data_IF_657484856182
#
_entry.id   IF_657484856182
#
_cell.length_a   1.000
_cell.length_b   1.000
_cell.length_c   1.000
_cell.angle_alpha   90.00
_cell.angle_beta   90.00
_cell.angle_gamma   90.00
#
_symmetry.space_group_name_H-M   'P 1'
#
loop_
_entity.id
_entity.type
_entity.pdbx_description
1 polymer ?
#
# COMPACT_ATOMS: atom_id res chain seq x y z
N UNK A 1 8.43 26.81 -21.72
CA UNK A 1 7.06 25.72 -21.61
C UNK A 1 6.26 25.67 -20.71
N UNK A 2 5.25 26.37 -19.91
CA UNK A 2 4.60 26.03 -19.12
C UNK A 2 3.78 24.89 -19.04
N UNK A 3 3.65 23.63 -19.38
CA UNK A 3 2.22 22.68 -19.04
C UNK A 3 1.75 23.39 -18.07
N UNK A 4 0.17 23.52 -17.81
CA UNK A 4 -0.16 23.76 -17.03
C UNK A 4 -1.58 22.05 -17.38
N UNK A 5 -1.40 21.80 -16.83
CA UNK A 5 -2.97 20.67 -16.62
C UNK A 5 -4.07 21.12 -15.65
N UNK A 6 -5.28 21.09 -16.50
CA UNK A 6 -6.16 21.94 -16.24
C UNK A 6 -7.34 20.26 -15.51
N UNK A 7 -6.79 19.74 -15.12
CA UNK A 7 -7.12 18.34 -14.00
C UNK A 7 -7.89 18.77 -13.57
N UNK A 8 -9.45 18.97 -13.47
CA UNK A 8 -10.12 18.58 -12.23
C UNK A 8 -10.29 17.25 -11.69
N UNK A 9 -9.45 17.92 -10.56
CA UNK A 9 -9.10 16.30 -9.52
C UNK A 9 -10.31 16.34 -8.61
N UNK A 10 -10.86 15.21 -8.65
CA UNK A 10 -11.90 14.75 -7.42
C UNK A 10 -11.12 14.18 -6.56
N UNK A 11 -11.60 14.05 -5.36
CA UNK A 11 -10.79 13.88 -4.12
C UNK A 11 -11.72 13.44 -3.32
N UNK A 12 -11.70 11.90 -3.10
CA UNK A 12 -12.38 11.28 -2.47
C UNK A 12 -11.30 11.07 -1.02
N UNK A 13 -12.58 11.03 0.32
CA UNK A 13 -12.08 10.80 1.48
C UNK A 13 -12.48 9.49 1.19
N UNK A 14 -11.18 8.95 2.76
CA UNK A 14 -11.94 7.23 2.93
C UNK A 14 -11.90 6.89 4.46
N UNK A 15 -12.51 6.01 4.77
CA UNK A 15 -12.30 5.66 6.90
C UNK A 15 -11.34 4.38 6.20
N UNK A 16 -10.40 3.94 7.08
CA UNK A 16 -9.54 3.09 6.82
C UNK A 16 -10.55 1.55 7.33
N UNK A 17 -10.55 0.37 6.63
CA UNK A 17 -11.74 -0.40 6.94
C UNK A 17 -13.36 -0.79 6.48
N UNK A 18 -13.63 0.61 5.90
CA UNK A 18 -14.85 0.94 5.24
C UNK A 18 -14.46 1.13 3.76
N UNK A 19 -15.14 0.03 2.98
CA UNK A 19 -15.07 0.00 1.63
C UNK A 19 -15.92 1.10 1.15
N UNK A 20 -15.25 1.68 -0.34
CA UNK A 20 -15.82 3.11 -1.23
C UNK A 20 -16.07 2.72 -2.31
N UNK A 21 -16.78 3.22 -3.64
CA UNK A 21 -16.38 2.95 -4.62
C UNK A 21 -16.35 4.36 -5.95
N UNK A 22 -15.07 3.66 -6.68
CA UNK A 22 -14.73 4.88 -8.21
C UNK A 22 -15.53 3.89 -9.14
N UNK A 23 -16.66 5.03 -9.72
CA UNK A 23 -17.23 4.24 -11.02
C UNK A 23 -17.23 3.09 -10.76
N UNK A 24 -17.57 1.98 -11.78
CA UNK A 24 -17.41 0.67 -11.15
C UNK A 24 -16.49 -0.29 -10.46
N UNK A 25 -15.49 0.31 -9.73
CA UNK A 25 -14.59 -0.64 -8.97
C UNK A 25 -15.07 -0.30 -7.64
N UNK A 26 -14.98 -1.44 -6.92
CA UNK A 26 -14.87 -1.28 -5.19
C UNK A 26 -13.62 -0.83 -4.79
N UNK A 27 -13.90 -0.42 -4.07
CA UNK A 27 -12.24 -0.38 -3.34
C UNK A 27 -12.38 -0.77 -1.88
N UNK A 28 -12.18 -2.18 -1.44
CA UNK A 28 -11.91 -2.36 -0.13
C UNK A 28 -10.70 -1.96 0.35
N UNK A 29 -10.28 -1.60 1.70
CA UNK A 29 -9.10 -1.00 2.41
C UNK A 29 -9.01 -1.52 3.64
N UNK A 30 -7.73 -1.97 3.96
CA UNK A 30 -7.21 -2.54 5.06
C UNK A 30 -6.14 -2.26 5.96
N UNK A 31 -6.26 -2.13 7.54
CA UNK A 31 -4.95 -1.67 7.66
C UNK A 31 -3.62 -2.56 7.21
N UNK A 32 -2.52 -2.02 6.74
CA UNK A 32 -1.32 -3.17 7.02
C UNK A 32 -1.06 -3.37 8.34
N UNK A 33 0.47 -3.92 8.16
CA UNK A 33 1.17 -4.51 9.50
C UNK A 33 1.55 -2.96 10.47
N UNK A 34 1.00 -2.84 11.91
CA UNK A 34 1.22 -2.17 13.01
C UNK A 34 2.66 -1.33 12.84
N UNK A 35 3.95 -1.44 12.35
CA UNK A 35 5.00 -1.22 12.29
C UNK A 35 5.55 -0.11 11.46
N UNK A 36 4.67 -0.15 10.21
CA UNK A 36 4.82 1.18 9.20
C UNK A 36 3.59 2.25 9.83
N UNK A 37 4.11 3.48 9.31
CA UNK A 37 3.30 4.87 9.87
C UNK A 37 1.92 4.34 8.90
N UNK A 38 1.00 4.16 9.32
CA UNK A 38 -0.36 3.94 8.65
C UNK A 38 -0.33 3.34 7.80
N UNK A 39 0.11 2.10 7.49
CA UNK A 39 0.28 1.82 5.76
C UNK A 39 -1.34 1.12 5.15
N UNK A 40 -1.57 1.53 4.50
CA UNK A 40 -3.52 1.08 4.19
C UNK A 40 -2.89 0.02 2.67
N UNK A 41 -3.59 -0.96 2.82
CA UNK A 41 -3.40 -1.95 1.69
C UNK A 41 -4.97 -1.93 1.27
N UNK A 42 -5.01 -2.33 -0.26
CA UNK A 42 -6.19 -1.99 -0.80
C UNK A 42 -6.67 -3.29 -1.60
N UNK A 43 -7.93 -3.65 -2.02
CA UNK A 43 -8.20 -4.59 -2.78
C UNK A 43 -9.45 -4.17 -3.53
N UNK A 44 -9.05 -3.48 -4.91
CA UNK A 44 -9.81 -2.69 -5.91
C UNK A 44 -10.37 -4.45 -6.55
N UNK A 45 -11.75 -4.53 -6.50
CA UNK A 45 -12.34 -5.26 -7.25
C UNK A 45 -13.56 -4.72 -8.70
N UNK A 46 -13.61 -5.29 -9.21
CA UNK A 46 -14.48 -5.41 -10.87
C UNK A 46 -15.13 -6.81 -10.98
N UNK A 47 -16.28 -6.92 -11.89
CA UNK A 47 -16.79 -7.93 -12.27
C UNK A 47 -15.40 -8.83 -12.93
N UNK A 48 -14.85 -8.65 -13.62
CA UNK A 48 -13.68 -9.20 -14.26
C UNK A 48 -12.69 -9.38 -13.78
N UNK A 49 -12.58 -9.26 -12.13
CA UNK A 49 -11.35 -9.52 -11.39
C UNK A 49 -11.09 -8.54 -10.08
N UNK A 50 -10.38 -9.13 -9.49
CA UNK A 50 -9.51 -8.08 -8.39
C UNK A 50 -7.97 -8.22 -8.60
N UNK A 51 -7.46 -7.02 -8.12
CA UNK A 51 -6.27 -6.32 -7.80
C UNK A 51 -5.74 -5.96 -6.61
N UNK A 52 -4.88 -6.65 -5.63
CA UNK A 52 -4.29 -6.50 -4.44
C UNK A 52 -3.19 -5.19 -4.34
N UNK A 53 -3.28 -4.40 -4.21
CA UNK A 53 -2.21 -3.11 -3.78
C UNK A 53 -1.44 -2.98 -2.42
N UNK A 54 -0.46 -3.67 -2.37
CA UNK A 54 0.29 -3.13 -1.13
C UNK A 54 1.53 -2.68 -0.82
N UNK A 55 1.15 -1.33 -0.65
CA UNK A 55 2.45 0.26 -0.24
C UNK A 55 3.03 -0.19 0.97
N UNK A 56 4.52 -0.13 0.72
CA UNK A 56 5.88 0.12 2.11
C UNK A 56 5.28 -1.07 2.75
N UNK A 57 5.68 -2.54 2.18
CA UNK A 57 5.44 -3.42 3.34
C UNK A 57 7.13 -3.58 3.54
N UNK A 58 7.29 -3.46 5.10
CA UNK A 58 8.18 -3.73 5.69
C UNK A 58 8.48 -5.50 5.23
N UNK A 59 7.05 -5.93 6.23
CA UNK A 59 6.86 -7.66 5.93
C UNK A 59 5.26 -8.04 5.19
N UNK A 60 5.26 -8.88 4.49
CA UNK A 60 3.81 -9.56 3.96
C UNK A 60 3.47 -10.74 5.35
N UNK A 61 2.57 -9.90 6.42
CA UNK A 61 1.79 -10.47 7.26
C UNK A 61 0.84 -11.16 6.93
N UNK A 62 0.47 -12.57 7.73
CA UNK A 62 -0.78 -13.07 7.45
C UNK A 62 -2.15 -12.58 7.23
N UNK A 63 -2.28 -11.47 7.70
CA UNK A 63 -3.59 -10.59 7.85
C UNK A 63 -3.22 -10.23 6.24
N UNK A 64 -2.59 -9.76 5.90
CA UNK A 64 -2.37 -8.91 4.20
C UNK A 64 -2.59 -10.34 3.32
N UNK A 65 -2.47 -11.12 3.49
CA UNK A 65 -2.51 -12.37 2.64
C UNK A 65 -3.59 -12.96 2.65
N UNK A 66 -4.26 -12.91 3.57
CA UNK A 66 -5.79 -12.86 3.24
C UNK A 66 -6.66 -11.85 3.19
N UNK A 67 -6.51 -10.60 3.06
CA UNK A 67 -7.65 -9.94 2.29
C UNK A 67 -6.91 -9.62 1.34
N UNK A 68 -5.81 -9.89 0.43
CA UNK A 68 -5.35 -9.73 -1.08
C UNK A 68 -6.00 -11.40 -1.33
N UNK A 69 -6.59 -12.10 -0.91
CA UNK A 69 -7.06 -13.73 -1.38
C UNK A 69 -8.53 -13.85 -2.36
N UNK A 70 -7.98 -13.98 -3.12
CA UNK A 70 -9.33 -13.52 -4.81
C UNK A 70 -8.80 -12.43 -5.71
N UNK A 71 -7.68 -11.90 -5.06
CA UNK A 71 -6.98 -11.18 -6.38
C UNK A 71 -6.59 -11.69 -7.56
N UNK A 72 -6.49 -11.40 -8.79
CA UNK A 72 -6.19 -12.03 -10.00
C UNK A 72 -4.48 -11.15 -10.33
N UNK A 73 -4.41 -10.18 -9.26
CA UNK A 73 -3.18 -9.72 -9.56
C UNK A 73 -2.55 -9.15 -8.20
N UNK A 74 -1.21 -8.79 -8.24
CA UNK A 74 -1.00 -8.05 -6.43
C UNK A 74 0.25 -7.52 -7.12
N UNK A 75 -0.20 -5.94 -7.11
CA UNK A 75 0.80 -4.88 -6.59
C UNK A 75 1.84 -4.63 -5.33
N UNK A 76 3.09 -4.64 -5.55
CA UNK A 76 3.70 -5.06 -3.91
C UNK A 76 4.81 -4.04 -4.51
N UNK A 77 4.67 -2.56 -3.66
CA UNK A 77 6.49 -2.02 -3.28
C UNK A 77 6.94 -2.44 -2.12
N UNK A 78 8.18 -2.99 -2.76
CA UNK A 78 9.13 -3.61 -1.94
C UNK A 78 10.05 -2.71 -1.83
N UNK A 79 10.35 -2.19 -0.98
CA UNK A 79 11.03 -1.25 0.05
C UNK A 79 12.12 -1.71 0.70
N UNK A 80 12.91 -3.11 0.26
CA UNK A 80 13.90 -3.71 1.20
C UNK A 80 14.99 -3.49 0.30
N UNK A 81 15.67 -2.57 -0.07
CA UNK A 81 16.95 -2.23 -0.20
C UNK A 81 17.98 -2.95 0.89
N UNK A 82 18.13 -3.68 0.45
CA UNK A 82 19.43 -4.56 1.68
C UNK A 82 20.86 -4.12 1.16
N UNK A 83 20.88 -3.53 0.04
CA UNK A 83 22.37 -2.67 -0.02
C UNK A 83 22.66 -1.33 0.68
N UNK A 84 21.59 -0.91 0.66
CA UNK A 84 21.69 0.37 1.07
C UNK A 84 21.86 0.73 2.68
N UNK A 85 20.95 -0.63 3.23
CA UNK A 85 21.51 -1.30 5.13
C UNK A 85 23.19 -1.19 5.70
N UNK A 86 23.77 -1.78 4.58
CA UNK A 86 25.15 -2.06 4.69
C UNK A 86 25.79 -1.12 4.39
N UNK A 87 26.04 -0.23 3.98
CA UNK A 87 26.72 0.78 3.39
C UNK A 87 26.88 2.12 4.20
N UNK A 88 25.90 2.23 5.14
CA UNK A 88 25.65 3.52 5.78
C UNK A 88 26.33 3.17 7.43
N UNK A 89 27.65 3.77 7.10
CA UNK A 89 28.03 4.24 8.44
C UNK A 89 27.73 5.26 9.60
N UNK A 90 26.45 5.67 9.39
CA UNK A 90 26.00 7.29 9.88
C UNK A 90 24.83 6.96 10.80
N UNK A 91 24.40 5.57 10.84
CA UNK A 91 22.93 5.89 11.39
C UNK A 91 23.17 4.55 12.96
N UNK A 92 23.16 5.22 14.28
CA UNK A 92 23.24 4.25 15.17
C UNK A 92 22.10 3.18 15.49
N UNK A 93 22.72 2.03 15.62
CA UNK A 93 21.96 0.76 15.44
C UNK A 93 20.61 0.58 16.41
N UNK A 94 20.21 1.37 17.15
CA UNK A 94 19.32 1.34 18.57
C UNK A 94 17.82 1.79 17.31
N UNK A 95 17.81 2.33 16.72
CA UNK A 95 16.50 2.23 15.36
C UNK A 95 16.57 1.14 14.54
N UNK A 96 17.10 -0.15 14.88
CA UNK A 96 16.98 -1.13 13.73
C UNK A 96 15.72 -2.50 14.49
N UNK A 97 15.22 -2.33 15.28
CA UNK A 97 14.96 -3.33 15.85
C UNK A 97 13.25 -2.53 16.77
N UNK A 98 12.86 -1.67 15.66
CA UNK A 98 11.18 -1.22 16.62
C UNK A 98 10.90 -0.65 15.33
N UNK A 99 10.49 -1.17 14.41
CA UNK A 99 9.39 -0.60 13.38
C UNK A 99 9.57 -1.76 12.79
#
# INVERSE_FOLDING_TARGET
MRFKMETKLEICQFVTGEPFEIGDVVVENFPGPHDAQDPVGFHLKTVGGGIGMLTDLGQATRLVLERVRGANALFIEANYDLNLLQKDTRRPWAIKQGS
#
